data_IF_775384317378
#
_entry.id   IF_775384317378
#
_cell.length_a   1.000
_cell.length_b   1.000
_cell.length_c   1.000
_cell.angle_alpha   90.00
_cell.angle_beta   90.00
_cell.angle_gamma   90.00
#
_symmetry.space_group_name_H-M   'P 1'
#
loop_
_entity.id
_entity.type
_entity.pdbx_description
1 polymer ?
2 water ?
#
# COMPACT_ATOMS: atom_id res chain seq x y z
N UNK A 14 -9.19 -26.27 3.95
CA UNK A 14 -8.90 -25.77 2.60
C UNK A 14 -9.03 -26.89 1.57
N UNK A 15 -9.38 -26.53 0.34
CA UNK A 15 -9.56 -27.49 -0.74
C UNK A 15 -8.27 -27.85 -1.48
N UNK A 16 -7.17 -27.14 -1.21
CA UNK A 16 -5.90 -27.34 -1.90
C UNK A 16 -4.77 -27.51 -0.90
N UNK A 17 -3.61 -27.93 -1.40
CA UNK A 17 -2.41 -28.17 -0.62
C UNK A 17 -1.44 -27.03 -0.95
N UNK A 18 -1.62 -25.92 -0.23
CA UNK A 18 -0.98 -24.68 -0.60
C UNK A 18 0.53 -24.78 -0.55
N UNK A 19 1.07 -25.45 0.47
CA UNK A 19 2.52 -25.43 0.68
C UNK A 19 3.27 -26.05 -0.49
N UNK A 20 2.71 -27.10 -1.11
CA UNK A 20 3.39 -27.72 -2.24
C UNK A 20 3.12 -27.01 -3.56
N UNK A 21 2.07 -26.19 -3.64
CA UNK A 21 1.77 -25.45 -4.87
C UNK A 21 2.59 -24.17 -4.97
N UNK A 22 2.92 -23.57 -3.82
CA UNK A 22 3.53 -22.24 -3.82
C UNK A 22 4.78 -22.12 -4.69
N UNK A 23 5.74 -23.06 -4.68
CA UNK A 23 6.93 -22.93 -5.53
C UNK A 23 6.60 -22.86 -7.00
N UNK A 24 5.49 -23.48 -7.41
CA UNK A 24 5.07 -23.47 -8.79
C UNK A 24 4.48 -22.12 -9.19
N UNK A 25 4.17 -21.24 -8.25
CA UNK A 25 3.60 -19.94 -8.58
C UNK A 25 4.65 -18.86 -8.80
N UNK A 26 5.92 -19.19 -8.60
CA UNK A 26 6.95 -18.21 -8.83
C UNK A 26 7.06 -17.90 -10.31
N UNK A 27 7.33 -16.63 -10.62
CA UNK A 27 7.42 -16.19 -12.01
C UNK A 27 8.79 -15.57 -12.27
N UNK A 28 9.19 -15.60 -13.55
CA UNK A 28 10.41 -14.93 -13.99
C UNK A 28 10.28 -13.41 -13.79
N UNK A 29 11.37 -12.71 -13.54
CA UNK A 29 11.28 -11.24 -13.44
C UNK A 29 10.65 -10.63 -14.69
N UNK A 30 9.88 -9.58 -14.46
CA UNK A 30 9.31 -8.76 -15.53
C UNK A 30 8.33 -9.53 -16.41
N UNK A 31 7.76 -10.64 -15.93
CA UNK A 31 6.92 -11.46 -16.78
C UNK A 31 5.49 -11.61 -16.28
N UNK A 32 5.17 -11.16 -15.07
CA UNK A 32 3.89 -11.46 -14.46
C UNK A 32 2.79 -10.47 -14.86
N UNK A 33 1.64 -11.01 -15.20
CA UNK A 33 0.46 -10.22 -15.49
C UNK A 33 -0.62 -10.56 -14.48
N UNK A 34 -1.45 -9.57 -14.22
CA UNK A 34 -2.64 -9.62 -13.38
C UNK A 34 -3.83 -9.16 -14.23
N UNK A 35 -5.03 -9.29 -13.68
CA UNK A 35 -6.18 -8.77 -14.44
C UNK A 35 -7.38 -8.59 -13.53
N UNK A 36 -8.30 -7.73 -13.95
CA UNK A 36 -9.56 -7.59 -13.21
C UNK A 36 -10.57 -6.93 -14.13
N UNK A 37 -11.79 -7.44 -14.10
CA UNK A 37 -12.85 -6.69 -14.72
C UNK A 37 -12.87 -6.74 -16.25
N UNK A 38 -13.75 -5.88 -16.77
CA UNK A 38 -14.04 -5.81 -18.19
C UNK A 38 -14.24 -4.35 -18.58
N UNK A 39 -14.12 -4.08 -19.88
CA UNK A 39 -14.44 -2.78 -20.46
C UNK A 39 -15.43 -3.06 -21.58
N UNK A 40 -16.63 -2.49 -21.46
CA UNK A 40 -17.73 -2.74 -22.38
C UNK A 40 -17.93 -4.26 -22.59
N UNK A 41 -17.84 -5.03 -21.52
CA UNK A 41 -18.08 -6.47 -21.61
C UNK A 41 -16.91 -7.31 -22.07
N UNK A 42 -15.76 -6.71 -22.37
CA UNK A 42 -14.59 -7.40 -22.88
C UNK A 42 -13.53 -7.47 -21.79
N UNK A 43 -13.01 -8.67 -21.55
CA UNK A 43 -12.03 -8.87 -20.49
C UNK A 43 -12.11 -10.29 -19.97
N UNK A 44 -11.78 -10.48 -18.68
CA UNK A 44 -11.80 -11.79 -18.09
C UNK A 44 -10.47 -12.51 -18.24
N UNK A 45 -10.42 -13.73 -17.74
CA UNK A 45 -9.13 -14.44 -17.67
C UNK A 45 -8.54 -14.85 -19.03
N UNK A 46 -9.39 -15.17 -20.01
CA UNK A 46 -8.88 -15.63 -21.31
C UNK A 46 -8.30 -14.48 -22.10
N UNK A 47 -8.99 -13.32 -22.05
CA UNK A 47 -8.44 -12.13 -22.70
C UNK A 47 -7.12 -11.74 -22.03
N UNK A 48 -7.05 -11.80 -20.69
CA UNK A 48 -5.80 -11.44 -20.01
C UNK A 48 -4.67 -12.37 -20.40
N UNK A 49 -4.96 -13.65 -20.52
CA UNK A 49 -3.93 -14.62 -20.91
C UNK A 49 -3.42 -14.34 -22.31
N UNK A 50 -4.33 -14.00 -23.24
CA UNK A 50 -3.91 -13.67 -24.60
C UNK A 50 -2.99 -12.45 -24.60
N UNK A 51 -3.38 -11.40 -23.88
CA UNK A 51 -2.56 -10.18 -23.82
C UNK A 51 -1.21 -10.50 -23.20
N UNK A 52 -1.21 -11.25 -22.10
CA UNK A 52 0.02 -11.61 -21.42
C UNK A 52 0.94 -12.41 -22.32
N UNK A 53 0.44 -13.50 -22.89
CA UNK A 53 1.33 -14.33 -23.69
C UNK A 53 1.77 -13.63 -24.97
N UNK A 54 0.89 -12.78 -25.55
CA UNK A 54 1.31 -12.05 -26.74
C UNK A 54 2.46 -11.10 -26.46
N UNK A 55 2.69 -10.81 -25.18
CA UNK A 55 3.74 -9.89 -24.76
C UNK A 55 4.86 -10.61 -24.04
N UNK A 56 4.89 -11.93 -24.12
CA UNK A 56 5.94 -12.72 -23.48
C UNK A 56 5.78 -12.97 -21.99
N UNK A 57 4.60 -12.77 -21.43
CA UNK A 57 4.43 -13.00 -20.00
C UNK A 57 3.40 -14.07 -19.71
N UNK A 58 2.97 -14.14 -18.44
CA UNK A 58 2.09 -15.19 -17.96
C UNK A 58 1.03 -14.56 -17.08
N UNK A 59 -0.06 -15.30 -16.84
CA UNK A 59 -1.04 -14.90 -15.83
C UNK A 59 -1.12 -15.95 -14.74
N UNK A 60 -1.94 -15.68 -13.72
CA UNK A 60 -2.17 -16.70 -12.70
C UNK A 60 -2.82 -17.93 -13.30
N UNK A 61 -3.84 -17.72 -14.15
CA UNK A 61 -4.52 -18.87 -14.73
C UNK A 61 -3.63 -19.62 -15.71
N UNK A 62 -2.80 -18.93 -16.48
CA UNK A 62 -1.95 -19.67 -17.41
C UNK A 62 -0.87 -20.43 -16.65
N UNK A 63 -0.36 -19.86 -15.56
CA UNK A 63 0.59 -20.57 -14.71
C UNK A 63 -0.03 -21.85 -14.16
N UNK A 64 -1.25 -21.73 -13.64
CA UNK A 64 -1.93 -22.89 -13.08
C UNK A 64 -2.12 -23.95 -14.14
N UNK A 65 -2.55 -23.54 -15.34
CA UNK A 65 -2.80 -24.49 -16.42
C UNK A 65 -1.49 -25.07 -16.93
N UNK A 66 -0.53 -24.20 -17.24
CA UNK A 66 0.68 -24.68 -17.89
C UNK A 66 1.60 -25.41 -16.91
N UNK A 67 1.52 -25.13 -15.60
CA UNK A 67 2.26 -25.93 -14.63
C UNK A 67 1.43 -27.06 -14.02
N UNK A 68 0.19 -27.21 -14.47
CA UNK A 68 -0.67 -28.35 -14.11
C UNK A 68 -1.00 -28.39 -12.63
N UNK A 69 -1.32 -27.22 -12.09
CA UNK A 69 -1.81 -27.08 -10.72
C UNK A 69 -3.32 -27.30 -10.70
N UNK A 70 -3.79 -28.19 -9.83
CA UNK A 70 -5.22 -28.52 -9.76
C UNK A 70 -5.93 -27.55 -8.82
N UNK A 71 -6.92 -26.82 -9.34
CA UNK A 71 -7.70 -25.82 -8.60
C UNK A 71 -9.19 -26.13 -8.70
N UNK A 72 -9.97 -25.80 -7.65
CA UNK A 72 -11.44 -25.89 -7.74
C UNK A 72 -12.01 -24.89 -8.76
N UNK A 80 -15.28 -21.83 -0.20
CA UNK A 80 -14.07 -22.63 -0.11
C UNK A 80 -13.28 -22.50 -1.42
N UNK A 81 -14.03 -22.40 -2.51
CA UNK A 81 -13.42 -22.17 -3.82
C UNK A 81 -12.80 -20.78 -3.87
N UNK A 82 -13.51 -19.79 -3.30
CA UNK A 82 -13.02 -18.42 -3.24
C UNK A 82 -11.76 -18.32 -2.38
N UNK A 83 -11.74 -19.03 -1.25
CA UNK A 83 -10.56 -19.01 -0.39
C UNK A 83 -9.35 -19.60 -1.08
N UNK A 84 -9.53 -20.71 -1.82
CA UNK A 84 -8.40 -21.30 -2.52
C UNK A 84 -7.80 -20.32 -3.50
N UNK A 85 -8.66 -19.63 -4.25
CA UNK A 85 -8.17 -18.69 -5.26
C UNK A 85 -7.51 -17.48 -4.63
N UNK A 86 -8.03 -17.04 -3.46
CA UNK A 86 -7.41 -15.93 -2.75
C UNK A 86 -6.01 -16.29 -2.27
N UNK A 87 -5.85 -17.50 -1.72
CA UNK A 87 -4.55 -17.91 -1.22
C UNK A 87 -3.52 -18.03 -2.34
N UNK A 88 -3.90 -18.64 -3.47
CA UNK A 88 -2.97 -18.78 -4.58
C UNK A 88 -2.68 -17.42 -5.20
N UNK A 89 -3.70 -16.55 -5.33
CA UNK A 89 -3.46 -15.21 -5.85
C UNK A 89 -2.48 -14.45 -4.98
N UNK A 90 -2.61 -14.56 -3.65
CA UNK A 90 -1.70 -13.84 -2.76
C UNK A 90 -0.29 -14.37 -2.91
N UNK A 91 -0.14 -15.69 -3.04
CA UNK A 91 1.19 -16.26 -3.20
C UNK A 91 1.81 -15.85 -4.52
N UNK A 92 1.02 -15.86 -5.59
CA UNK A 92 1.52 -15.40 -6.89
C UNK A 92 2.04 -13.97 -6.80
N UNK A 93 1.25 -13.09 -6.19
CA UNK A 93 1.65 -11.68 -6.06
C UNK A 93 2.92 -11.55 -5.22
N UNK A 94 3.05 -12.36 -4.18
CA UNK A 94 4.20 -12.22 -3.30
C UNK A 94 5.49 -12.63 -3.98
N UNK A 95 5.43 -13.42 -5.04
CA UNK A 95 6.60 -14.02 -5.65
C UNK A 95 7.01 -13.37 -6.97
N UNK A 96 6.26 -12.37 -7.46
CA UNK A 96 6.68 -11.69 -8.69
C UNK A 96 7.88 -10.80 -8.40
N UNK A 97 8.56 -10.39 -9.47
CA UNK A 97 9.63 -9.40 -9.32
C UNK A 97 9.72 -8.56 -10.59
N UNK A 98 10.31 -7.38 -10.44
CA UNK A 98 10.49 -6.51 -11.58
C UNK A 98 9.25 -5.76 -12.00
N UNK A 99 9.08 -5.54 -13.32
CA UNK A 99 7.93 -4.80 -13.83
C UNK A 99 6.73 -5.70 -13.93
N UNK A 100 5.58 -5.21 -13.46
CA UNK A 100 4.34 -5.97 -13.40
C UNK A 100 3.32 -5.30 -14.32
N UNK A 101 2.51 -6.11 -15.00
CA UNK A 101 1.48 -5.58 -15.87
C UNK A 101 0.10 -6.11 -15.44
N UNK A 102 -0.93 -5.30 -15.61
CA UNK A 102 -2.27 -5.71 -15.15
C UNK A 102 -3.32 -5.28 -16.18
N UNK A 103 -4.14 -6.22 -16.61
CA UNK A 103 -5.20 -5.94 -17.58
C UNK A 103 -6.43 -5.57 -16.77
N UNK A 104 -6.70 -4.28 -16.66
CA UNK A 104 -7.68 -3.75 -15.72
C UNK A 104 -8.77 -3.05 -16.52
N UNK A 105 -10.02 -3.57 -16.41
CA UNK A 105 -11.12 -2.98 -17.11
C UNK A 105 -11.68 -1.75 -16.40
N UNK A 106 -12.56 -1.06 -17.12
CA UNK A 106 -13.27 0.08 -16.56
C UNK A 106 -14.34 -0.31 -15.54
N UNK A 107 -14.86 -1.54 -15.64
CA UNK A 107 -15.93 -2.04 -14.78
C UNK A 107 -15.33 -3.10 -13.90
N UNK A 108 -15.19 -2.80 -12.61
CA UNK A 108 -14.62 -3.76 -11.68
C UNK A 108 -15.68 -4.23 -10.70
N UNK A 109 -15.54 -5.47 -10.24
CA UNK A 109 -16.50 -6.07 -9.33
C UNK A 109 -16.13 -5.73 -7.89
N UNK A 110 -17.14 -5.39 -7.09
CA UNK A 110 -16.89 -5.13 -5.68
C UNK A 110 -16.31 -6.39 -5.04
N UNK A 111 -15.24 -6.22 -4.29
CA UNK A 111 -14.60 -7.35 -3.66
C UNK A 111 -13.59 -8.10 -4.50
N UNK A 112 -13.21 -7.55 -5.66
CA UNK A 112 -12.37 -8.28 -6.60
C UNK A 112 -10.98 -8.57 -6.00
N UNK A 113 -10.39 -9.68 -6.46
CA UNK A 113 -9.12 -10.15 -5.92
C UNK A 113 -7.98 -9.18 -6.23
N UNK A 114 -8.01 -8.53 -7.39
CA UNK A 114 -6.94 -7.62 -7.75
C UNK A 114 -6.78 -6.51 -6.72
N UNK A 115 -7.87 -5.81 -6.39
CA UNK A 115 -7.70 -4.69 -5.49
C UNK A 115 -7.61 -5.11 -4.04
N UNK A 116 -8.21 -6.25 -3.68
CA UNK A 116 -8.32 -6.58 -2.26
C UNK A 116 -7.23 -7.52 -1.77
N UNK A 117 -6.61 -8.28 -2.67
CA UNK A 117 -5.61 -9.28 -2.30
C UNK A 117 -4.28 -9.02 -2.98
N UNK A 118 -4.30 -8.85 -4.31
CA UNK A 118 -3.07 -8.85 -5.06
C UNK A 118 -2.36 -7.50 -5.02
N UNK A 119 -3.03 -6.42 -5.40
CA UNK A 119 -2.34 -5.13 -5.45
C UNK A 119 -1.72 -4.78 -4.08
N UNK A 120 -2.37 -5.01 -2.92
CA UNK A 120 -1.67 -4.69 -1.66
C UNK A 120 -0.40 -5.49 -1.47
N UNK A 121 -0.41 -6.75 -1.93
CA UNK A 121 0.80 -7.54 -1.78
C UNK A 121 1.86 -7.13 -2.79
N UNK A 122 1.46 -6.60 -3.96
CA UNK A 122 2.45 -6.08 -4.89
C UNK A 122 3.11 -4.84 -4.28
N UNK A 123 2.31 -3.97 -3.64
CA UNK A 123 2.90 -2.80 -2.98
C UNK A 123 3.85 -3.23 -1.86
N UNK A 124 3.55 -4.33 -1.17
CA UNK A 124 4.40 -4.87 -0.12
C UNK A 124 5.57 -5.71 -0.62
N UNK A 125 5.67 -5.92 -1.93
CA UNK A 125 6.74 -6.71 -2.55
C UNK A 125 7.88 -5.78 -2.96
N UNK A 126 8.97 -5.80 -2.19
CA UNK A 126 10.07 -4.88 -2.43
C UNK A 126 10.72 -5.07 -3.79
N UNK A 127 10.47 -6.21 -4.44
CA UNK A 127 11.10 -6.48 -5.73
C UNK A 127 10.29 -5.97 -6.90
N UNK A 128 9.07 -5.48 -6.67
CA UNK A 128 8.25 -4.92 -7.75
C UNK A 128 8.74 -3.52 -8.05
N UNK A 129 9.10 -3.26 -9.30
CA UNK A 129 9.66 -1.95 -9.63
C UNK A 129 8.67 -1.04 -10.34
N UNK A 130 7.63 -1.59 -10.94
CA UNK A 130 6.71 -0.79 -11.74
C UNK A 130 5.44 -1.60 -11.89
N UNK A 131 4.29 -0.91 -11.86
CA UNK A 131 3.02 -1.53 -12.24
C UNK A 131 2.37 -0.69 -13.34
N UNK A 132 2.04 -1.34 -14.45
CA UNK A 132 1.40 -0.68 -15.60
C UNK A 132 0.07 -1.37 -15.87
N UNK A 133 -1.00 -0.59 -16.00
CA UNK A 133 -2.28 -1.18 -16.40
C UNK A 133 -2.47 -1.13 -17.90
N UNK A 134 -3.25 -2.08 -18.41
CA UNK A 134 -3.57 -2.22 -19.84
C UNK A 134 -5.07 -2.42 -19.92
N UNK A 135 -5.79 -1.57 -20.68
CA UNK A 135 -7.22 -1.82 -20.80
C UNK A 135 -7.48 -3.06 -21.66
N UNK A 136 -8.42 -3.94 -21.27
CA UNK A 136 -8.63 -5.18 -22.03
C UNK A 136 -9.16 -4.98 -23.43
N UNK A 137 -9.87 -3.87 -23.70
CA UNK A 137 -10.47 -3.61 -25.00
C UNK A 137 -9.54 -2.74 -25.83
N UNK A 138 -9.15 -1.58 -25.31
CA UNK A 138 -8.33 -0.66 -26.10
C UNK A 138 -6.84 -0.95 -25.99
N UNK A 139 -6.43 -1.61 -24.92
CA UNK A 139 -5.03 -1.85 -24.56
C UNK A 139 -4.26 -0.55 -24.32
N UNK A 140 -4.98 0.54 -24.04
CA UNK A 140 -4.30 1.77 -23.63
C UNK A 140 -3.59 1.52 -22.30
N UNK A 141 -2.39 2.05 -22.13
CA UNK A 141 -1.58 1.76 -20.95
C UNK A 141 -1.49 2.96 -20.02
N UNK A 142 -1.38 2.67 -18.70
CA UNK A 142 -1.17 3.71 -17.70
C UNK A 142 -0.19 3.20 -16.64
N UNK A 143 0.87 3.95 -16.37
CA UNK A 143 1.77 3.56 -15.29
C UNK A 143 1.17 4.05 -13.97
N UNK A 144 0.85 3.12 -13.06
CA UNK A 144 0.21 3.47 -11.81
C UNK A 144 1.16 3.41 -10.63
N UNK A 145 2.36 2.85 -10.81
CA UNK A 145 3.29 2.75 -9.69
C UNK A 145 4.70 2.64 -10.23
N UNK A 146 5.62 3.46 -9.69
CA UNK A 146 7.05 3.33 -9.91
C UNK A 146 7.70 3.40 -8.55
N UNK A 147 8.52 2.41 -8.22
CA UNK A 147 9.11 2.38 -6.86
C UNK A 147 10.42 3.14 -6.78
N UNK B 12 19.60 23.15 6.24
CA UNK B 12 19.81 21.96 7.08
C UNK B 12 19.64 22.26 8.57
N UNK B 13 19.76 23.54 8.92
CA UNK B 13 19.63 23.95 10.31
C UNK B 13 18.18 23.88 10.76
N UNK B 14 17.99 23.66 12.06
CA UNK B 14 16.67 23.40 12.62
C UNK B 14 16.53 24.15 13.93
N UNK B 15 15.29 24.45 14.29
CA UNK B 15 14.99 25.10 15.56
C UNK B 15 14.93 24.11 16.71
N UNK B 16 15.10 22.81 16.43
CA UNK B 16 15.05 21.78 17.45
C UNK B 16 16.33 20.97 17.34
N UNK B 17 16.55 20.12 18.35
CA UNK B 17 17.65 19.14 18.36
C UNK B 17 17.01 17.79 18.04
N UNK B 18 16.95 17.45 16.75
CA UNK B 18 16.22 16.25 16.34
C UNK B 18 16.74 15.00 17.04
N UNK B 19 18.07 14.81 17.06
CA UNK B 19 18.60 13.57 17.62
C UNK B 19 18.27 13.47 19.10
N UNK B 20 18.12 14.60 19.80
CA UNK B 20 17.85 14.52 21.23
C UNK B 20 16.41 14.11 21.53
N UNK B 21 15.45 14.44 20.66
CA UNK B 21 14.05 14.04 20.90
C UNK B 21 13.63 12.81 20.10
N UNK B 22 14.45 12.33 19.17
CA UNK B 22 14.09 11.16 18.37
C UNK B 22 13.58 9.97 19.17
N UNK B 23 14.13 9.60 20.32
CA UNK B 23 13.56 8.44 21.03
C UNK B 23 12.12 8.65 21.41
N UNK B 24 11.70 9.89 21.63
CA UNK B 24 10.31 10.15 21.99
C UNK B 24 9.37 10.05 20.80
N UNK B 25 9.89 10.07 19.58
CA UNK B 25 9.05 9.94 18.41
C UNK B 25 8.82 8.49 18.02
N UNK B 26 9.55 7.56 18.65
CA UNK B 26 9.37 6.15 18.39
C UNK B 26 8.00 5.72 18.90
N UNK B 27 7.36 4.81 18.19
CA UNK B 27 6.03 4.35 18.54
C UNK B 27 6.03 2.84 18.80
N UNK B 28 5.07 2.39 19.61
CA UNK B 28 4.93 0.97 19.83
C UNK B 28 4.51 0.28 18.53
N UNK B 29 4.90 -0.96 18.34
CA UNK B 29 4.47 -1.70 17.16
C UNK B 29 2.95 -1.68 17.06
N UNK B 30 2.46 -1.56 15.83
CA UNK B 30 1.04 -1.64 15.49
C UNK B 30 0.21 -0.50 16.06
N UNK B 31 0.81 0.61 16.44
CA UNK B 31 0.06 1.68 17.12
C UNK B 31 0.07 3.02 16.39
N UNK B 32 0.87 3.17 15.32
CA UNK B 32 1.07 4.48 14.71
C UNK B 32 0.01 4.82 13.66
N UNK B 33 -0.47 6.06 13.71
CA UNK B 33 -1.39 6.61 12.71
C UNK B 33 -0.76 7.79 11.97
N UNK B 34 -1.18 7.91 10.71
CA UNK B 34 -0.83 9.00 9.82
C UNK B 34 -2.14 9.63 9.36
N UNK B 35 -2.06 10.79 8.69
CA UNK B 35 -3.32 11.36 8.19
C UNK B 35 -3.03 12.34 7.06
N UNK B 36 -4.06 12.54 6.23
CA UNK B 36 -3.98 13.53 5.17
C UNK B 36 -5.38 13.84 4.67
N UNK B 37 -5.65 15.12 4.44
CA UNK B 37 -6.85 15.48 3.74
C UNK B 37 -8.14 15.40 4.56
N UNK B 38 -9.24 15.62 3.83
CA UNK B 38 -10.57 15.69 4.43
C UNK B 38 -11.57 15.00 3.53
N UNK B 39 -12.70 14.58 4.11
CA UNK B 39 -13.85 14.07 3.36
C UNK B 39 -15.05 14.90 3.76
N UNK B 40 -15.67 15.58 2.79
CA UNK B 40 -16.79 16.48 3.06
C UNK B 40 -16.46 17.44 4.21
N UNK B 41 -15.23 17.96 4.19
CA UNK B 41 -14.78 18.93 5.16
C UNK B 41 -14.31 18.35 6.47
N UNK B 42 -14.36 17.02 6.63
CA UNK B 42 -14.05 16.36 7.89
C UNK B 42 -12.65 15.78 7.83
N UNK B 43 -11.84 16.11 8.83
CA UNK B 43 -10.47 15.56 8.81
C UNK B 43 -9.51 16.51 9.53
N UNK B 44 -8.25 16.46 9.13
CA UNK B 44 -7.25 17.26 9.81
C UNK B 44 -6.67 16.53 11.02
N UNK B 45 -5.74 17.19 11.72
CA UNK B 45 -5.01 16.50 12.78
C UNK B 45 -5.84 16.15 14.01
N UNK B 46 -6.85 16.96 14.34
CA UNK B 46 -7.61 16.72 15.57
C UNK B 46 -8.49 15.49 15.40
N UNK B 47 -9.10 15.36 14.21
CA UNK B 47 -9.92 14.18 13.91
C UNK B 47 -9.03 12.94 13.89
N UNK B 48 -7.86 13.03 13.26
CA UNK B 48 -6.95 11.87 13.22
C UNK B 48 -6.56 11.43 14.61
N UNK B 49 -6.27 12.40 15.50
CA UNK B 49 -5.95 12.08 16.88
C UNK B 49 -7.11 11.37 17.58
N UNK B 50 -8.33 11.85 17.38
CA UNK B 50 -9.47 11.23 18.02
C UNK B 50 -9.65 9.80 17.56
N UNK B 51 -9.56 9.58 16.25
CA UNK B 51 -9.68 8.22 15.70
C UNK B 51 -8.56 7.34 16.24
N UNK B 52 -7.32 7.84 16.21
CA UNK B 52 -6.19 7.04 16.70
C UNK B 52 -6.39 6.65 18.15
N UNK B 53 -6.72 7.62 19.02
CA UNK B 53 -6.85 7.35 20.46
C UNK B 53 -7.98 6.39 20.74
N UNK B 54 -9.06 6.45 19.97
CA UNK B 54 -10.15 5.51 20.18
C UNK B 54 -9.74 4.08 19.86
N UNK B 55 -8.64 3.89 19.10
CA UNK B 55 -8.15 2.58 18.71
C UNK B 55 -6.87 2.25 19.46
N UNK B 56 -6.53 3.04 20.49
CA UNK B 56 -5.34 2.74 21.27
C UNK B 56 -4.04 3.14 20.61
N UNK B 57 -4.09 4.05 19.63
CA UNK B 57 -2.87 4.45 18.94
C UNK B 57 -2.59 5.94 19.06
N UNK B 58 -1.62 6.41 18.28
CA UNK B 58 -1.14 7.79 18.39
C UNK B 58 -0.99 8.38 17.00
N UNK B 59 -0.90 9.69 16.96
CA UNK B 59 -0.48 10.41 15.76
C UNK B 59 0.83 11.15 16.07
N UNK B 60 1.40 11.77 15.04
CA UNK B 60 2.56 12.62 15.29
C UNK B 60 2.21 13.76 16.24
N UNK B 61 1.08 14.42 15.96
CA UNK B 61 0.75 15.59 16.78
C UNK B 61 0.36 15.19 18.20
N UNK B 62 -0.31 14.05 18.37
CA UNK B 62 -0.67 13.64 19.71
C UNK B 62 0.58 13.24 20.50
N UNK B 63 1.54 12.62 19.80
CA UNK B 63 2.83 12.32 20.44
C UNK B 63 3.53 13.58 20.91
N UNK B 64 3.60 14.60 20.05
CA UNK B 64 4.27 15.83 20.43
C UNK B 64 3.56 16.48 21.62
N UNK B 65 2.23 16.52 21.58
CA UNK B 65 1.47 17.17 22.65
C UNK B 65 1.60 16.39 23.94
N UNK B 66 1.35 15.08 23.89
CA UNK B 66 1.26 14.29 25.12
C UNK B 66 2.61 14.03 25.76
N UNK B 67 3.69 14.08 24.99
CA UNK B 67 5.02 13.93 25.57
C UNK B 67 5.72 15.26 25.81
N UNK B 68 5.04 16.37 25.53
CA UNK B 68 5.56 17.70 25.84
C UNK B 68 6.85 17.96 25.07
N UNK B 69 6.87 17.56 23.80
CA UNK B 69 8.01 17.85 22.94
C UNK B 69 7.84 19.28 22.44
N UNK B 70 8.86 20.10 22.64
CA UNK B 70 8.73 21.51 22.26
C UNK B 70 9.03 21.68 20.78
N UNK B 71 8.08 22.25 20.04
CA UNK B 71 8.29 22.47 18.62
C UNK B 71 8.10 23.94 18.32
N UNK B 72 8.84 24.50 17.35
CA UNK B 72 8.53 25.85 16.90
C UNK B 72 7.12 25.84 16.32
N UNK B 73 6.44 26.96 16.46
CA UNK B 73 5.19 27.10 15.75
C UNK B 73 5.44 26.95 14.25
N UNK B 74 4.61 26.13 13.60
CA UNK B 74 4.67 26.02 12.16
C UNK B 74 4.48 27.37 11.50
N UNK B 75 5.42 27.75 10.64
CA UNK B 75 5.41 29.07 10.01
C UNK B 75 5.95 28.90 8.60
N UNK B 76 5.08 29.03 7.58
CA UNK B 76 5.56 28.75 6.22
C UNK B 76 6.56 29.78 5.72
N UNK B 77 6.76 30.89 6.42
CA UNK B 77 7.76 31.85 6.02
C UNK B 77 9.11 31.63 6.72
N UNK B 78 9.21 30.65 7.63
CA UNK B 78 10.40 30.40 8.43
C UNK B 78 11.07 29.09 7.98
N UNK B 79 12.16 29.14 7.20
CA UNK B 79 12.76 27.90 6.72
C UNK B 79 13.21 26.95 7.82
N UNK B 80 13.63 27.44 8.99
CA UNK B 80 14.03 26.49 10.04
C UNK B 80 12.83 25.86 10.72
N UNK B 81 11.70 26.56 10.77
CA UNK B 81 10.50 25.91 11.31
C UNK B 81 10.00 24.82 10.37
N UNK B 82 10.02 25.09 9.07
CA UNK B 82 9.61 24.06 8.11
C UNK B 82 10.52 22.86 8.21
N UNK B 83 11.83 23.10 8.35
CA UNK B 83 12.79 22.01 8.47
C UNK B 83 12.55 21.19 9.73
N UNK B 84 12.25 21.86 10.86
CA UNK B 84 12.00 21.13 12.10
C UNK B 84 10.83 20.18 11.93
N UNK B 85 9.75 20.67 11.34
CA UNK B 85 8.57 19.84 11.18
C UNK B 85 8.80 18.73 10.16
N UNK B 86 9.54 19.02 9.09
CA UNK B 86 9.85 17.95 8.13
C UNK B 86 10.66 16.86 8.81
N UNK B 87 11.63 17.27 9.62
CA UNK B 87 12.53 16.31 10.25
C UNK B 87 11.81 15.44 11.26
N UNK B 88 10.97 16.04 12.11
CA UNK B 88 10.20 15.26 13.08
C UNK B 88 9.20 14.35 12.38
N UNK B 89 8.56 14.81 11.31
CA UNK B 89 7.65 13.94 10.58
C UNK B 89 8.38 12.73 10.00
N UNK B 90 9.57 12.95 9.44
CA UNK B 90 10.33 11.86 8.84
C UNK B 90 10.81 10.89 9.90
N UNK B 91 11.19 11.41 11.08
CA UNK B 91 11.69 10.55 12.14
C UNK B 91 10.58 9.68 12.71
N UNK B 92 9.41 10.28 12.90
CA UNK B 92 8.25 9.51 13.32
C UNK B 92 7.98 8.39 12.34
N UNK B 93 7.95 8.70 11.04
CA UNK B 93 7.68 7.65 10.05
C UNK B 93 8.75 6.58 10.04
N UNK B 94 10.02 6.96 10.19
CA UNK B 94 11.12 6.02 10.12
C UNK B 94 11.06 5.02 11.26
N UNK B 95 10.45 5.39 12.37
CA UNK B 95 10.50 4.59 13.58
C UNK B 95 9.24 3.76 13.83
N UNK B 96 8.23 3.84 12.95
CA UNK B 96 7.04 2.99 13.16
C UNK B 96 7.36 1.54 12.79
N UNK B 97 6.52 0.63 13.28
CA UNK B 97 6.70 -0.76 12.92
C UNK B 97 5.37 -1.49 13.02
N UNK B 98 5.30 -2.62 12.31
CA UNK B 98 4.11 -3.44 12.34
C UNK B 98 2.99 -2.84 11.50
N UNK B 99 1.75 -2.99 11.96
CA UNK B 99 0.60 -2.49 11.19
C UNK B 99 0.43 -0.99 11.39
N UNK B 100 0.28 -0.27 10.27
CA UNK B 100 0.19 1.19 10.25
C UNK B 100 -1.19 1.58 9.74
N UNK B 101 -1.78 2.62 10.32
CA UNK B 101 -3.08 3.10 9.87
C UNK B 101 -3.00 4.56 9.47
N UNK B 102 -3.81 4.95 8.49
CA UNK B 102 -3.72 6.32 7.99
C UNK B 102 -5.12 6.83 7.73
N UNK B 103 -5.44 8.00 8.31
CA UNK B 103 -6.75 8.62 8.14
C UNK B 103 -6.65 9.53 6.92
N UNK B 104 -7.20 9.07 5.80
CA UNK B 104 -6.95 9.67 4.50
C UNK B 104 -8.29 10.09 3.92
N UNK B 105 -8.44 11.40 3.65
CA UNK B 105 -9.68 11.91 3.09
C UNK B 105 -9.76 11.78 1.57
N UNK B 106 -10.97 12.05 1.09
CA UNK B 106 -11.24 12.21 -0.32
C UNK B 106 -10.73 13.60 -0.75
N UNK B 112 0.26 16.19 -2.66
CA UNK B 112 0.14 16.02 -1.21
C UNK B 112 1.26 15.15 -0.66
N UNK B 113 1.62 15.40 0.60
CA UNK B 113 2.72 14.67 1.23
C UNK B 113 2.40 13.19 1.35
N UNK B 114 1.14 12.83 1.60
CA UNK B 114 0.80 11.43 1.80
C UNK B 114 1.18 10.58 0.58
N UNK B 115 0.72 10.95 -0.61
CA UNK B 115 0.95 10.06 -1.75
C UNK B 115 2.36 10.17 -2.29
N UNK B 116 2.98 11.33 -2.14
CA UNK B 116 4.23 11.58 -2.81
C UNK B 116 5.45 11.36 -1.92
N UNK B 117 5.28 11.50 -0.61
CA UNK B 117 6.40 11.42 0.30
C UNK B 117 6.16 10.37 1.39
N UNK B 118 5.05 10.51 2.12
CA UNK B 118 4.84 9.66 3.29
C UNK B 118 4.62 8.21 2.90
N UNK B 119 3.72 7.96 1.96
CA UNK B 119 3.41 6.58 1.63
C UNK B 119 4.63 5.87 1.06
N UNK B 120 5.37 6.45 0.11
CA UNK B 120 6.62 5.79 -0.32
C UNK B 120 7.61 5.57 0.83
N UNK B 121 7.75 6.53 1.76
CA UNK B 121 8.74 6.28 2.80
C UNK B 121 8.26 5.27 3.83
N UNK B 122 6.94 5.09 4.03
CA UNK B 122 6.49 3.97 4.87
C UNK B 122 6.75 2.66 4.18
N UNK B 123 6.47 2.59 2.87
CA UNK B 123 6.71 1.37 2.12
C UNK B 123 8.20 1.01 2.16
N UNK B 124 9.10 2.01 2.22
CA UNK B 124 10.51 1.79 2.32
C UNK B 124 11.01 1.45 3.71
N UNK B 125 10.10 1.47 4.69
CA UNK B 125 10.40 1.12 6.07
C UNK B 125 10.25 -0.38 6.21
N UNK B 126 11.38 -1.09 6.36
CA UNK B 126 11.36 -2.55 6.34
C UNK B 126 10.54 -3.14 7.48
N UNK B 127 10.24 -2.35 8.50
CA UNK B 127 9.54 -2.87 9.66
C UNK B 127 8.03 -2.77 9.56
N UNK B 128 7.51 -2.11 8.53
CA UNK B 128 6.07 -1.94 8.32
C UNK B 128 5.52 -3.19 7.65
N UNK B 129 4.45 -3.76 8.23
CA UNK B 129 3.87 -5.01 7.71
C UNK B 129 2.53 -4.81 7.03
N UNK B 130 1.84 -3.70 7.27
CA UNK B 130 0.52 -3.49 6.71
C UNK B 130 0.23 -2.01 6.75
N UNK B 131 -0.44 -1.49 5.73
CA UNK B 131 -0.95 -0.13 5.79
C UNK B 131 -2.43 -0.17 5.41
N UNK B 132 -3.28 0.38 6.29
CA UNK B 132 -4.72 0.43 6.09
C UNK B 132 -5.16 1.88 6.16
N UNK B 133 -5.94 2.34 5.16
CA UNK B 133 -6.47 3.68 5.21
C UNK B 133 -7.85 3.66 5.85
N UNK B 134 -8.20 4.78 6.47
CA UNK B 134 -9.47 4.97 7.18
C UNK B 134 -10.04 6.30 6.72
N UNK B 135 -11.27 6.32 6.22
CA UNK B 135 -11.83 7.60 5.83
C UNK B 135 -12.14 8.44 7.07
N UNK B 136 -11.81 9.75 7.09
CA UNK B 136 -12.04 10.52 8.34
C UNK B 136 -13.50 10.69 8.73
N UNK B 137 -14.42 10.61 7.77
CA UNK B 137 -15.84 10.76 8.08
C UNK B 137 -16.51 9.41 8.32
N UNK B 138 -16.47 8.51 7.32
CA UNK B 138 -17.17 7.23 7.44
C UNK B 138 -16.36 6.18 8.18
N UNK B 139 -15.03 6.35 8.23
CA UNK B 139 -14.12 5.38 8.80
C UNK B 139 -14.13 4.05 8.04
N UNK B 140 -14.54 4.08 6.77
CA UNK B 140 -14.40 2.91 5.90
C UNK B 140 -12.93 2.58 5.73
N UNK B 141 -12.58 1.29 5.74
CA UNK B 141 -11.17 0.90 5.72
C UNK B 141 -10.79 0.27 4.39
N UNK B 142 -9.52 0.45 4.00
CA UNK B 142 -8.98 -0.21 2.80
C UNK B 142 -7.55 -0.62 3.09
N UNK B 143 -7.24 -1.90 2.92
CA UNK B 143 -5.86 -2.36 3.02
C UNK B 143 -5.16 -2.03 1.71
N UNK B 144 -4.10 -1.22 1.80
CA UNK B 144 -3.39 -0.81 0.60
C UNK B 144 -2.00 -1.42 0.52
N UNK B 145 -1.53 -2.11 1.56
CA UNK B 145 -0.15 -2.61 1.59
C UNK B 145 -0.09 -3.77 2.56
N UNK B 146 0.49 -4.88 2.13
CA UNK B 146 0.71 -6.05 2.98
C UNK B 146 2.09 -6.59 2.66
N UNK B 147 2.95 -6.68 3.68
CA UNK B 147 4.29 -7.27 3.55
C UNK B 147 4.47 -8.38 4.56
#
# INVERSE_FOLDING_TARGET
>A
GSAAFNAWRNTPKSLINLKEIEPQLATDPDSAFFWSGRTEGVGGPDVAEAIAKSRGGVTLESTIKDKNIKMPEWDFDNPQSIKAWEDVSASYAKQVSGEVRAVVGQSLREGNIWENVELPRLMGNDNVTKITTIDPLSQTEKVIFVRDN
>B
GSAAFNAWRNTPKSLINLKEIEPQLATDPDSAFFWSGRTEGVGGPDVAEAIAKSRGGVTLESTIKDKNIKMPEWDFDNPQSIKAWEDVSASYAKQVSGEVRAVVGQSLREGNIWENVELPRLMGNDNVTKITTIDPLSQTEKVIFVRDN
#
